data_IF_413026364336
#
_entry.id   IF_413026364336
#
_cell.length_a   1.000
_cell.length_b   1.000
_cell.length_c   1.000
_cell.angle_alpha   90.00
_cell.angle_beta   90.00
_cell.angle_gamma   90.00
#
_symmetry.space_group_name_H-M   'P 1'
#
loop_
_entity.id
_entity.type
_entity.pdbx_description
1 polymer ?
#
# COMPACT_ATOMS: atom_id res chain seq x y z
N UNK A 1 24.00 34.97 -53.66
CA UNK A 1 25.32 35.74 -52.97
C UNK A 1 24.68 35.62 -51.78
N UNK A 2 24.88 34.88 -50.95
CA UNK A 2 26.93 34.39 -49.68
C UNK A 2 26.59 35.88 -49.10
N UNK A 3 27.57 35.79 -47.62
CA UNK A 3 27.87 35.39 -46.08
C UNK A 3 27.73 35.78 -45.08
N UNK A 4 27.51 35.44 -44.01
CA UNK A 4 28.70 35.72 -42.74
C UNK A 4 27.47 34.92 -41.51
N UNK A 5 27.81 33.84 -41.23
CA UNK A 5 29.23 33.09 -40.36
C UNK A 5 28.45 33.17 -38.79
N UNK A 6 28.08 32.11 -38.51
CA UNK A 6 28.09 31.70 -36.94
C UNK A 6 29.55 31.05 -37.06
N UNK A 7 29.74 31.82 -35.63
CA UNK A 7 31.28 30.97 -35.08
C UNK A 7 31.06 31.66 -33.98
N UNK A 8 30.10 31.21 -32.81
CA UNK A 8 30.43 31.00 -31.58
C UNK A 8 30.52 29.61 -30.89
N UNK A 9 31.68 28.94 -30.77
CA UNK A 9 32.61 28.36 -29.94
C UNK A 9 31.73 27.13 -29.36
N UNK A 10 32.98 25.73 -29.47
CA UNK A 10 32.14 24.26 -28.81
C UNK A 10 32.64 24.85 -27.74
N UNK A 11 33.33 25.78 -26.74
CA UNK A 11 33.65 25.87 -25.60
C UNK A 11 32.27 25.73 -24.46
N UNK A 12 31.13 26.26 -25.25
CA UNK A 12 30.14 26.47 -24.67
C UNK A 12 29.32 24.85 -23.96
N UNK A 13 29.15 24.30 -25.15
CA UNK A 13 28.72 22.85 -25.10
C UNK A 13 29.74 21.90 -23.81
N UNK A 14 30.78 22.01 -23.48
CA UNK A 14 31.48 21.55 -22.96
C UNK A 14 31.19 21.92 -21.59
N UNK A 15 30.86 23.02 -21.48
CA UNK A 15 31.13 23.94 -19.96
C UNK A 15 29.46 23.55 -19.55
N UNK A 16 28.60 23.12 -20.19
CA UNK A 16 27.39 22.13 -20.00
C UNK A 16 27.42 21.17 -19.89
N UNK A 17 28.08 20.36 -20.15
CA UNK A 17 28.67 18.79 -20.19
C UNK A 17 28.97 18.72 -18.96
N UNK A 18 30.05 19.38 -18.23
CA UNK A 18 31.32 19.45 -17.05
C UNK A 18 29.82 20.23 -15.84
N UNK A 19 28.91 20.93 -15.80
CA UNK A 19 28.10 20.96 -15.19
C UNK A 19 26.95 19.63 -14.27
N UNK A 20 26.54 19.07 -15.78
CA UNK A 20 25.55 18.28 -15.36
C UNK A 20 26.76 16.61 -14.96
N UNK A 21 27.79 17.07 -15.13
CA UNK A 21 29.01 15.54 -14.29
C UNK A 21 29.33 16.18 -13.21
N UNK A 22 28.80 17.24 -12.88
CA UNK A 22 29.38 17.37 -11.08
C UNK A 22 28.57 17.11 -10.01
N UNK A 23 27.39 16.98 -10.63
CA UNK A 23 26.59 16.42 -9.54
C UNK A 23 26.45 15.35 -8.83
N UNK A 24 27.32 14.24 -9.43
CA UNK A 24 27.44 13.02 -8.90
C UNK A 24 28.64 12.93 -8.19
N UNK A 25 28.84 13.70 -7.14
CA UNK A 25 29.88 13.51 -6.13
C UNK A 25 29.99 11.44 -5.80
N UNK A 26 30.95 10.86 -5.56
CA UNK A 26 31.85 9.92 -5.32
C UNK A 26 30.95 9.27 -4.10
N UNK A 27 30.45 7.75 -4.53
CA UNK A 27 30.53 6.29 -3.66
C UNK A 27 29.41 6.36 -2.72
N UNK A 28 28.24 6.18 -3.65
CA UNK A 28 27.57 4.73 -3.24
C UNK A 28 26.90 4.33 -4.94
N UNK A 29 26.83 2.98 -5.53
CA UNK A 29 26.20 2.85 -6.30
C UNK A 29 25.41 3.22 -6.92
N UNK A 30 25.30 4.62 -7.40
CA UNK A 30 23.58 4.99 -7.81
C UNK A 30 22.52 4.23 -8.37
N UNK A 31 22.19 2.96 -7.68
CA UNK A 31 20.89 2.15 -8.13
C UNK A 31 19.75 3.33 -8.77
N UNK A 32 19.02 2.94 -9.60
CA UNK A 32 18.14 3.57 -10.28
C UNK A 32 16.73 3.34 -9.18
N UNK A 33 15.68 4.10 -8.71
CA UNK A 33 14.84 3.34 -7.80
C UNK A 33 14.31 2.40 -7.69
N UNK A 34 14.09 1.79 -6.69
CA UNK A 34 13.18 0.25 -7.08
C UNK A 34 11.94 0.74 -7.18
N UNK A 35 10.89 -0.41 -7.44
CA UNK A 35 9.65 -0.07 -8.01
C UNK A 35 9.13 -1.72 -7.05
N UNK A 36 7.84 -1.44 -6.87
CA UNK A 36 7.04 -2.78 -5.81
C UNK A 36 6.21 -3.43 -6.99
N UNK A 37 5.64 -4.50 -6.69
CA UNK A 37 4.57 -5.35 -7.87
C UNK A 37 3.31 -6.12 -6.99
N UNK A 38 2.18 -5.28 -7.68
CA UNK A 38 1.25 -5.75 -7.19
C UNK A 38 0.12 -6.42 -7.87
N UNK A 39 0.16 -7.86 -7.44
CA UNK A 39 -0.83 -8.65 -8.53
C UNK A 39 -2.20 -8.83 -7.63
N UNK A 40 -3.10 -8.12 -8.60
CA UNK A 40 -4.62 -8.29 -8.51
C UNK A 40 -5.20 -9.91 -8.55
N UNK A 41 -5.39 -10.38 -7.45
CA UNK A 41 -6.45 -12.03 -8.03
C UNK A 41 -8.12 -11.57 -7.59
N UNK A 42 -8.62 -11.84 -9.02
CA UNK A 42 -9.94 -11.29 -8.65
C UNK A 42 -10.98 -11.53 -8.32
N UNK A 43 -10.79 -13.28 -7.65
CA UNK A 43 -11.97 -13.96 -7.28
C UNK A 43 -12.39 -14.20 -5.53
N UNK A 44 -12.96 -14.41 -5.30
CA UNK A 44 -13.30 -14.87 -3.56
C UNK A 44 -14.37 -15.83 -3.65
N UNK A 45 -14.17 -16.51 -2.59
CA UNK A 45 -15.50 -17.74 -2.31
C UNK A 45 -16.79 -17.13 -2.54
N UNK A 46 -16.66 -16.31 -1.50
CA UNK A 46 -18.26 -15.20 -1.06
C UNK A 46 -17.87 -13.69 -0.85
N UNK A 47 -18.87 -12.96 -1.44
CA UNK A 47 -18.77 -11.54 -1.16
C UNK A 47 -19.32 -11.02 0.57
N UNK A 48 -18.30 -10.84 1.33
CA UNK A 48 -18.42 -9.98 2.65
C UNK A 48 -19.39 -8.89 2.52
N UNK A 49 -19.91 -8.87 2.90
CA UNK A 49 -21.48 -7.90 3.46
C UNK A 49 -21.03 -6.49 3.39
N UNK A 50 -19.94 -6.18 4.00
CA UNK A 50 -18.85 -5.02 4.27
C UNK A 50 -17.83 -4.80 2.64
N UNK A 51 -18.13 -5.41 1.73
CA UNK A 51 -17.17 -5.38 0.92
C UNK A 51 -17.61 -4.49 -0.67
N UNK A 52 -16.58 -3.71 -0.46
CA UNK A 52 -16.98 -2.65 -1.77
C UNK A 52 -15.67 -2.72 -2.94
N UNK A 53 -14.70 -3.92 -2.55
CA UNK A 53 -13.25 -3.97 -3.79
C UNK A 53 -13.95 -4.53 -4.90
N UNK A 54 -12.89 -4.53 -6.08
CA UNK A 54 -13.34 -5.09 -7.18
C UNK A 54 -13.29 -6.43 -7.52
N UNK A 55 -13.62 -7.25 -6.53
CA UNK A 55 -13.88 -9.28 -6.80
C UNK A 55 -15.13 -9.59 -7.02
N UNK A 56 -14.70 -10.78 -7.33
CA UNK A 56 -15.89 -11.75 -8.11
C UNK A 56 -16.12 -12.78 -7.81
N UNK A 57 -17.43 -13.67 -6.97
CA UNK A 57 -17.38 -14.50 -6.93
C UNK A 57 -16.61 -15.93 -7.99
N UNK A 58 -15.89 -16.77 -7.14
CA UNK A 58 -15.22 -17.25 -7.70
C UNK A 58 -16.15 -18.26 -8.75
N UNK A 59 -16.51 -18.29 -10.03
CA UNK A 59 -17.33 -19.36 -10.73
C UNK A 59 -16.82 -20.95 -10.36
N UNK A 60 -17.98 -21.92 -11.28
CA UNK A 60 -17.61 -23.10 -10.58
C UNK A 60 -16.36 -23.81 -11.24
N UNK A 61 -16.19 -23.10 -12.44
CA UNK A 61 -14.91 -23.95 -13.14
C UNK A 61 -14.01 -22.62 -13.48
N UNK A 62 -13.36 -21.87 -12.36
CA UNK A 62 -12.60 -20.57 -12.64
C UNK A 62 -11.02 -20.47 -13.79
N UNK A 63 -11.31 -19.81 -14.95
CA UNK A 63 -10.19 -19.91 -15.87
C UNK A 63 -8.79 -19.13 -15.45
N UNK A 64 -8.27 -20.32 -14.06
CA UNK A 64 -6.90 -20.14 -13.46
C UNK A 64 -5.86 -19.87 -14.33
N UNK A 65 -5.61 -21.39 -15.19
CA UNK A 65 -4.49 -21.30 -16.14
C UNK A 65 -5.23 -20.30 -17.92
N UNK A 66 -5.96 -19.78 -17.83
CA UNK A 66 -5.83 -18.46 -18.39
C UNK A 66 -5.37 -17.15 -18.12
N UNK A 67 -5.76 -16.82 -16.71
CA UNK A 67 -5.83 -15.97 -15.85
C UNK A 67 -4.30 -15.73 -15.65
N UNK A 68 -3.47 -16.81 -15.40
CA UNK A 68 -2.31 -16.55 -14.88
C UNK A 68 -1.86 -16.65 -16.24
N UNK A 69 -1.50 -17.10 -17.20
CA UNK A 69 -1.21 -16.42 -18.54
C UNK A 69 -1.23 -15.54 -19.44
N UNK A 70 -2.63 -15.00 -19.01
CA UNK A 70 -2.56 -13.25 -19.23
C UNK A 70 -1.77 -12.10 -18.16
N UNK A 71 -1.89 -13.01 -16.35
CA UNK A 71 -0.81 -12.27 -16.13
C UNK A 71 0.65 -11.99 -15.82
N UNK A 72 1.01 -13.01 -16.40
CA UNK A 72 2.60 -13.33 -16.78
C UNK A 72 2.55 -12.58 -18.57
N UNK A 73 1.67 -12.32 -19.20
CA UNK A 73 2.05 -11.75 -20.20
C UNK A 73 2.14 -10.51 -20.19
N UNK A 74 1.05 -9.83 -19.16
CA UNK A 74 0.69 -8.55 -19.17
C UNK A 74 2.40 -8.16 -18.15
N UNK A 75 2.46 -8.57 -17.28
CA UNK A 75 4.06 -8.78 -16.93
C UNK A 75 5.29 -8.46 -17.49
N UNK A 76 5.90 -9.67 -18.56
CA UNK A 76 6.14 -9.44 -19.88
C UNK A 76 6.40 -8.66 -20.33
N UNK A 77 5.03 -7.62 -21.12
CA UNK A 77 4.87 -6.34 -21.51
C UNK A 77 5.01 -5.36 -20.69
N UNK A 78 4.93 -5.11 -19.56
CA UNK A 78 5.71 -4.31 -18.80
C UNK A 78 6.78 -3.89 -18.17
N UNK A 79 7.32 -5.29 -18.09
CA UNK A 79 9.12 -5.21 -17.28
C UNK A 79 10.34 -5.53 -18.89
N UNK A 80 9.28 -5.12 -20.10
CA UNK A 80 10.08 -5.36 -21.07
C UNK A 80 9.81 -3.84 -22.03
N UNK A 81 8.94 -3.01 -21.22
CA UNK A 81 8.60 -1.69 -22.32
C UNK A 81 9.37 -0.96 -21.57
N UNK A 82 10.29 -0.21 -22.70
CA UNK A 82 11.59 0.50 -22.15
C UNK A 82 11.28 2.01 -21.99
N UNK A 83 9.41 2.50 -22.69
CA UNK A 83 9.13 4.03 -21.35
C UNK A 83 9.51 4.15 -19.90
N UNK A 84 9.68 2.48 -19.30
CA UNK A 84 9.28 2.23 -17.56
C UNK A 84 10.60 1.86 -17.25
N UNK A 85 11.73 1.64 -17.86
CA UNK A 85 12.79 1.21 -17.52
C UNK A 85 13.21 0.49 -16.73
N UNK A 86 12.15 -0.48 -16.61
CA UNK A 86 11.76 -1.23 -15.27
C UNK A 86 12.78 -2.49 -15.17
N UNK A 87 13.45 -2.82 -16.52
CA UNK A 87 14.29 -4.34 -16.08
C UNK A 87 16.18 -3.34 -15.69
N UNK A 88 16.48 -2.50 -15.53
CA UNK A 88 17.72 -2.05 -14.59
C UNK A 88 17.07 -2.02 -13.01
N UNK A 89 15.52 -1.91 -12.83
CA UNK A 89 15.51 -1.83 -11.30
C UNK A 89 15.36 -2.81 -10.47
N UNK A 90 15.66 -2.38 -9.22
CA UNK A 90 15.15 -3.69 -8.37
C UNK A 90 13.58 -3.67 -8.22
N UNK A 91 13.02 -4.84 -7.86
CA UNK A 91 12.13 -5.26 -7.08
C UNK A 91 11.95 -4.73 -5.84
N UNK A 92 11.24 -3.96 -5.08
CA UNK A 92 11.18 -3.42 -3.89
C UNK A 92 10.26 -4.54 -2.88
N UNK A 93 9.29 -5.13 -3.41
CA UNK A 93 8.34 -5.54 -2.65
C UNK A 93 7.55 -6.47 -4.22
N UNK A 94 6.75 -7.86 -3.66
CA UNK A 94 5.85 -8.66 -4.55
C UNK A 94 4.26 -8.51 -3.44
N UNK A 95 3.19 -7.90 -3.80
CA UNK A 95 2.20 -8.41 -3.19
C UNK A 95 1.25 -8.93 -4.05
N UNK A 96 0.36 -9.99 -3.35
CA UNK A 96 -0.37 -10.88 -3.90
C UNK A 96 -1.71 -10.21 -3.09
N UNK A 97 -2.62 -9.31 -3.54
CA UNK A 97 -4.16 -9.18 -2.93
C UNK A 97 -5.10 -9.22 -3.75
N UNK A 98 -6.12 -8.20 -3.43
CA UNK A 98 -7.48 -8.22 -4.49
C UNK A 98 -9.02 -8.81 -3.69
N UNK A 99 -8.85 -9.81 -4.24
CA UNK A 99 -10.12 -10.65 -3.90
C UNK A 99 -10.13 -11.94 -2.56
N UNK A 100 -9.22 -13.03 -2.79
CA UNK A 100 -8.83 -13.98 -2.23
C UNK A 100 -7.46 -15.03 -2.86
N UNK A 101 -6.61 -14.27 -2.76
CA UNK A 101 -5.14 -14.94 -3.96
C UNK A 101 -4.95 -16.13 -3.06
N UNK A 102 -5.28 -16.63 -2.01
CA UNK A 102 -5.38 -17.75 -1.39
C UNK A 102 -5.89 -19.14 -1.88
N UNK A 103 -6.71 -18.57 -3.44
CA UNK A 103 -7.97 -19.70 -3.60
C UNK A 103 -7.05 -19.74 -4.73
N UNK A 104 -5.88 -18.88 -5.07
CA UNK A 104 -5.30 -19.47 -6.45
C UNK A 104 -4.47 -21.43 -6.19
N UNK A 105 -4.11 -21.33 -6.97
CA UNK A 105 -2.83 -22.94 -7.16
C UNK A 105 -1.87 -21.87 -6.77
N UNK A 106 -1.10 -22.96 -6.33
CA UNK A 106 0.40 -22.48 -5.79
C UNK A 106 1.35 -22.31 -6.87
N UNK A 107 0.79 -23.42 -8.29
CA UNK A 107 1.69 -23.06 -9.63
C UNK A 107 1.25 -21.57 -10.04
N UNK A 108 0.54 -21.31 -9.83
CA UNK A 108 -0.04 -19.64 -10.13
C UNK A 108 1.55 -18.70 -9.94
N UNK A 109 1.19 -18.85 -8.41
CA UNK A 109 2.09 -17.87 -7.67
C UNK A 109 3.23 -18.16 -7.74
N UNK A 110 3.66 -19.08 -8.48
CA UNK A 110 5.43 -19.74 -8.57
C UNK A 110 5.44 -19.36 -9.78
N UNK A 111 4.19 -19.70 -10.94
CA UNK A 111 4.96 -19.05 -12.06
C UNK A 111 5.12 -17.62 -12.15
N UNK A 112 4.22 -16.29 -11.68
CA UNK A 112 4.05 -15.05 -11.47
C UNK A 112 5.61 -14.70 -10.76
N UNK A 113 5.77 -15.19 -9.80
CA UNK A 113 7.54 -15.06 -9.14
C UNK A 113 8.24 -15.41 -10.30
N UNK A 114 8.33 -16.20 -10.99
CA UNK A 114 9.49 -16.60 -11.71
C UNK A 114 9.84 -16.09 -13.20
N UNK A 115 8.53 -15.39 -13.51
CA UNK A 115 8.06 -14.15 -14.86
C UNK A 115 8.99 -13.30 -14.06
N UNK A 116 8.64 -12.17 -13.58
CA UNK A 116 9.26 -11.68 -12.13
C UNK A 116 10.93 -11.91 -12.21
N UNK A 117 11.42 -12.85 -11.69
CA UNK A 117 12.64 -13.30 -11.49
C UNK A 117 13.08 -13.35 -12.92
N UNK A 118 12.96 -14.21 -14.36
CA UNK A 118 13.25 -14.28 -14.88
C UNK A 118 13.48 -13.19 -15.73
N UNK A 119 12.53 -11.74 -16.04
CA UNK A 119 12.55 -10.72 -16.61
C UNK A 119 13.88 -9.34 -15.91
N UNK A 120 13.61 -9.17 -15.05
CA UNK A 120 14.13 -7.75 -14.17
C UNK A 120 15.26 -8.73 -12.67
N UNK A 121 15.01 -10.04 -12.22
CA UNK A 121 15.67 -10.59 -11.42
C UNK A 121 15.01 -10.61 -9.93
N UNK A 122 15.24 -11.19 -8.96
CA UNK A 122 13.69 -11.21 -7.38
C UNK A 122 14.95 -11.24 -6.48
N UNK A 123 15.50 -10.76 -5.35
CA UNK A 123 16.78 -10.87 -4.44
C UNK A 123 16.16 -11.81 -3.52
N UNK A 124 16.44 -12.60 -2.84
CA UNK A 124 16.47 -13.46 -1.64
C UNK A 124 15.51 -12.97 -0.54
N UNK A 125 15.93 -11.34 -0.50
CA UNK A 125 15.19 -10.94 0.90
C UNK A 125 14.15 -9.56 0.59
N UNK A 126 13.68 -10.33 -0.83
CA UNK A 126 12.28 -9.26 -1.21
C UNK A 126 11.41 -9.91 -0.22
N UNK A 127 10.49 -8.94 0.16
CA UNK A 127 8.96 -8.86 0.72
C UNK A 127 8.10 -9.65 -0.45
N UNK A 128 7.88 -10.79 -0.24
CA UNK A 128 6.94 -11.49 -1.27
C UNK A 128 5.48 -11.54 -0.16
N UNK A 129 4.43 -10.44 -0.07
CA UNK A 129 3.20 -10.60 1.11
C UNK A 129 2.13 -11.40 -0.12
N UNK A 130 1.27 -12.21 0.89
CA UNK A 130 0.06 -12.80 0.26
C UNK A 130 -0.84 -12.54 1.33
N UNK A 131 -2.49 -12.16 0.88
CA UNK A 131 -3.43 -12.02 1.50
C UNK A 131 -4.11 -13.55 1.44
N UNK A 132 -4.78 -14.24 2.71
CA UNK A 132 -5.84 -15.78 2.79
C UNK A 132 -6.27 -15.24 3.59
N UNK A 133 -7.68 -16.16 3.48
CA UNK A 133 -8.63 -16.45 4.42
C UNK A 133 -8.02 -17.25 4.69
N UNK A 134 -8.97 -17.37 6.50
CA UNK A 134 -8.54 -18.59 7.27
C UNK A 134 -8.70 -20.30 7.58
N UNK A 135 -9.64 -20.29 6.24
CA UNK A 135 -10.70 -21.67 6.10
C UNK A 135 -9.72 -22.36 6.10
N UNK A 136 -10.01 -24.03 6.15
CA UNK A 136 -9.25 -24.96 6.19
C UNK A 136 -8.75 -25.52 4.92
N UNK A 137 -9.38 -24.98 3.56
CA UNK A 137 -8.53 -25.23 2.09
C UNK A 137 -7.27 -24.44 2.24
N UNK A 138 -7.38 -23.43 2.24
CA UNK A 138 -6.51 -22.35 1.95
C UNK A 138 -5.72 -22.41 3.17
N UNK A 139 -5.75 -23.03 4.36
CA UNK A 139 -4.81 -23.68 5.40
C UNK A 139 -3.97 -24.99 4.90
N UNK A 140 -4.20 -25.53 3.96
CA UNK A 140 -3.59 -26.99 3.45
C UNK A 140 -2.82 -26.58 2.41
N UNK A 141 -2.52 -25.56 1.64
CA UNK A 141 -2.09 -25.10 1.01
C UNK A 141 -0.41 -24.25 1.09
N UNK A 142 -0.68 -23.58 2.58
CA UNK A 142 0.24 -22.39 3.06
C UNK A 142 1.44 -23.31 2.68
N UNK A 143 1.89 -24.17 3.47
CA UNK A 143 3.32 -24.82 2.67
C UNK A 143 3.46 -24.90 1.24
N UNK A 144 2.73 -24.89 0.32
CA UNK A 144 2.92 -24.65 -1.04
C UNK A 144 3.07 -23.38 -1.51
N UNK A 145 2.73 -22.11 -0.95
CA UNK A 145 2.95 -21.21 -1.00
C UNK A 145 3.70 -20.37 -0.71
N UNK A 146 4.45 -21.17 0.59
CA UNK A 146 5.79 -20.76 1.20
C UNK A 146 6.74 -21.07 0.34
N UNK A 147 6.41 -22.83 -0.39
CA UNK A 147 7.45 -23.49 -1.13
C UNK A 147 7.40 -22.19 -2.89
N UNK A 148 6.45 -21.70 -2.99
CA UNK A 148 6.37 -21.08 -4.41
C UNK A 148 7.26 -20.10 -4.04
N UNK A 149 6.85 -19.40 -2.97
CA UNK A 149 8.55 -18.05 -2.74
C UNK A 149 7.59 -16.79 -1.92
N UNK A 150 6.17 -16.79 -1.57
CA UNK A 150 5.75 -16.00 -0.73
C UNK A 150 6.45 -16.16 0.87
N UNK A 151 7.09 -15.05 1.51
CA UNK A 151 7.44 -15.32 2.75
C UNK A 151 6.87 -14.22 3.74
N UNK A 152 5.59 -13.70 3.60
CA UNK A 152 5.13 -13.23 4.62
C UNK A 152 3.45 -12.98 4.19
N UNK A 153 2.88 -13.03 5.70
CA UNK A 153 1.46 -13.74 4.69
C UNK A 153 0.03 -12.61 5.79
N UNK A 154 -0.84 -11.73 5.28
CA UNK A 154 -1.58 -11.12 6.12
C UNK A 154 -3.44 -12.04 6.30
N UNK A 155 -3.50 -12.32 7.16
CA UNK A 155 -5.42 -13.21 7.40
C UNK A 155 -5.77 -12.15 7.67
N UNK A 156 -6.54 -12.73 6.38
CA UNK A 156 -8.61 -12.09 6.59
C UNK A 156 -8.97 -12.29 7.97
N UNK A 157 -8.84 -12.16 9.50
CA UNK A 157 -9.15 -12.35 10.10
C UNK A 157 -10.93 -11.90 10.08
N UNK A 158 -10.42 -10.54 10.73
CA UNK A 158 -11.62 -9.56 10.83
C UNK A 158 -12.38 -9.59 12.53
N UNK A 159 -12.70 -10.57 13.12
CA UNK A 159 -12.98 -10.36 14.36
C UNK A 159 -12.72 -12.12 14.45
N UNK A 160 -12.39 -12.19 15.89
CA UNK A 160 -12.42 -13.16 16.65
C UNK A 160 -13.63 -13.82 16.93
N UNK A 161 -14.83 -13.16 17.14
CA UNK A 161 -16.21 -13.49 17.78
C UNK A 161 -16.96 -13.85 16.17
N UNK A 162 -17.51 -15.23 16.49
CA UNK A 162 -18.11 -15.98 15.20
C UNK A 162 -19.69 -15.50 14.30
N UNK A 163 -20.45 -14.35 15.92
CA UNK A 163 -21.40 -14.14 15.85
C UNK A 163 -21.38 -12.75 14.54
N UNK A 164 -20.14 -11.96 14.77
CA UNK A 164 -20.16 -10.94 14.54
C UNK A 164 -19.36 -11.25 13.04
N UNK A 165 -18.29 -12.73 12.66
CA UNK A 165 -18.02 -12.81 11.60
C UNK A 165 -18.93 -13.38 10.52
N UNK A 166 -20.50 -13.74 10.93
CA UNK A 166 -21.78 -14.25 10.43
C UNK A 166 -22.24 -12.80 9.95
N UNK A 167 -22.20 -11.87 10.54
CA UNK A 167 -22.98 -10.57 10.04
C UNK A 167 -21.86 -9.73 9.21
N UNK A 168 -20.87 -9.73 8.82
CA UNK A 168 -19.13 -9.41 7.60
C UNK A 168 -19.74 -10.93 6.72
N UNK A 169 -20.59 -11.63 6.97
CA UNK A 169 -20.82 -12.98 5.58
C UNK A 169 -19.11 -13.15 5.47
N UNK A 170 -18.68 -13.50 6.59
CA UNK A 170 -17.29 -14.77 6.47
C UNK A 170 -18.19 -15.89 6.83
N UNK A 171 -16.67 -16.60 5.99
CA UNK A 171 -17.31 -18.34 5.65
C UNK A 171 -16.67 -18.50 7.39
N UNK A 172 -16.06 -18.85 7.86
CA UNK A 172 -15.04 -19.00 8.72
C UNK A 172 -15.50 -18.58 10.45
N UNK A 173 -14.77 -19.34 11.09
CA UNK A 173 -15.09 -18.88 12.94
C UNK A 173 -13.90 -18.15 13.07
N UNK A 174 -14.48 -18.02 14.70
CA UNK A 174 -13.43 -17.16 15.57
C UNK A 174 -12.08 -18.40 15.35
N UNK A 175 -12.77 -19.89 15.98
CA UNK A 175 -11.90 -20.89 16.60
C UNK A 175 -10.71 -21.18 15.20
N UNK A 176 -11.58 -21.11 13.82
CA UNK A 176 -10.96 -21.37 13.00
C UNK A 176 -9.42 -20.51 12.30
N UNK A 177 -10.25 -19.45 12.77
CA UNK A 177 -9.34 -18.16 12.44
C UNK A 177 -8.03 -18.40 13.38
N UNK A 178 -8.25 -18.91 14.97
CA UNK A 178 -7.05 -18.56 15.81
C UNK A 178 -6.60 -20.04 15.15
N UNK A 179 -6.54 -21.28 14.56
CA UNK A 179 -5.91 -22.73 14.12
C UNK A 179 -4.97 -22.04 12.87
N UNK A 180 -5.70 -21.42 12.13
CA UNK A 180 -4.87 -20.75 10.36
C UNK A 180 -3.86 -19.79 10.98
N UNK A 181 -4.31 -18.56 11.71
CA UNK A 181 -2.82 -18.57 12.69
C UNK A 181 -2.00 -18.98 13.10
N UNK A 182 -2.13 -20.20 14.21
CA UNK A 182 -1.56 -20.74 14.55
C UNK A 182 -0.32 -21.67 13.46
N UNK A 183 -1.15 -21.90 12.50
CA UNK A 183 -0.87 -23.09 11.27
C UNK A 183 0.33 -22.23 10.33
N UNK A 184 -0.09 -20.59 10.28
CA UNK A 184 0.35 -19.70 9.38
C UNK A 184 1.69 -19.25 10.49
N UNK A 185 1.84 -19.18 11.64
CA UNK A 185 2.87 -18.75 12.33
C UNK A 185 3.73 -20.10 12.25
N UNK A 186 3.42 -21.56 12.35
CA UNK A 186 4.21 -22.09 11.90
C UNK A 186 5.26 -22.52 10.63
N UNK A 187 4.37 -22.04 9.51
CA UNK A 187 4.95 -21.85 8.70
C UNK A 187 5.77 -20.81 8.08
N UNK A 188 5.48 -19.56 8.37
CA UNK A 188 5.86 -18.89 7.79
C UNK A 188 6.80 -18.07 9.14
N UNK A 189 6.90 -18.45 10.36
CA UNK A 189 7.55 -17.71 11.61
C UNK A 189 6.88 -16.51 11.78
N UNK A 190 6.59 -16.21 12.87
CA UNK A 190 5.49 -15.16 13.50
C UNK A 190 5.58 -14.11 13.37
N UNK A 191 6.72 -13.69 13.36
CA UNK A 191 7.88 -12.27 12.61
C UNK A 191 6.59 -12.29 11.22
N UNK A 192 6.85 -12.93 10.36
CA UNK A 192 6.17 -12.70 8.91
C UNK A 192 4.60 -12.88 8.80
N UNK A 193 3.72 -13.25 9.78
CA UNK A 193 2.45 -13.40 9.47
C UNK A 193 1.49 -11.91 10.48
N UNK A 194 0.53 -11.46 9.74
CA UNK A 194 -0.27 -10.32 10.24
C UNK A 194 -1.77 -11.05 9.98
N UNK A 195 -2.20 -10.39 10.91
CA UNK A 195 -4.00 -10.57 10.13
C UNK A 195 -4.38 -8.80 10.54
N UNK A 196 -5.94 -9.13 9.77
CA UNK A 196 -6.16 -7.74 9.87
C UNK A 196 -7.59 -7.96 10.88
N UNK A 197 -7.94 -6.87 11.71
CA UNK A 197 -8.92 -6.71 12.35
C UNK A 197 -9.74 -5.78 11.82
N UNK A 198 -11.43 -5.99 12.12
CA UNK A 198 -12.23 -4.61 12.00
C UNK A 198 -13.48 -4.15 13.15
N UNK A 199 -13.01 -3.18 13.49
CA UNK A 199 -13.63 -2.69 14.91
C UNK A 199 -15.02 -1.65 14.32
N UNK A 200 -15.48 -0.93 15.30
CA UNK A 200 -16.86 -0.07 15.12
C UNK A 200 -18.13 -1.38 14.48
N UNK A 201 -18.28 -2.37 14.78
CA UNK A 201 -18.88 -3.47 13.94
C UNK A 201 -20.27 -2.99 14.71
N UNK A 202 -21.62 -3.34 14.08
CA UNK A 202 -22.62 -3.24 14.55
C UNK A 202 -23.23 -3.27 15.94
N UNK A 203 -23.69 -2.79 16.54
CA UNK A 203 -23.82 -3.14 18.07
C UNK A 203 -22.61 -3.34 19.31
N UNK A 204 -21.15 -3.38 18.44
CA UNK A 204 -19.66 -3.44 19.02
C UNK A 204 -19.94 -2.15 20.36
N UNK A 205 -19.99 -2.17 21.45
CA UNK A 205 -19.53 -1.67 22.26
C UNK A 205 -17.70 -1.20 22.68
N UNK A 206 -17.28 -0.38 23.38
CA UNK A 206 -15.87 0.05 23.46
C UNK A 206 -15.78 -1.04 24.35
N UNK A 207 -15.94 -1.48 25.44
CA UNK A 207 -15.26 -2.75 26.57
C UNK A 207 -15.57 -3.75 25.02
N UNK A 208 -16.27 -4.55 24.68
CA UNK A 208 -16.46 -5.66 23.97
C UNK A 208 -15.09 -5.36 22.85
N UNK A 209 -14.62 -4.39 21.82
CA UNK A 209 -13.50 -3.91 21.46
C UNK A 209 -12.20 -4.26 21.99
N UNK A 210 -12.26 -3.43 23.09
CA UNK A 210 -11.23 -3.45 24.75
C UNK A 210 -11.06 -4.99 24.57
N UNK A 211 -11.86 -5.91 25.03
CA UNK A 211 -11.51 -7.43 25.36
C UNK A 211 -10.96 -8.21 24.43
N UNK A 212 -11.37 -7.66 23.03
CA UNK A 212 -11.14 -8.92 21.53
C UNK A 212 -10.11 -8.37 20.94
N UNK A 213 -9.32 -7.22 21.28
CA UNK A 213 -8.29 -6.56 20.99
C UNK A 213 -7.03 -6.88 21.54
N UNK A 214 -7.28 -7.49 23.09
CA UNK A 214 -6.49 -7.49 24.36
C UNK A 214 -6.18 -9.09 23.90
N UNK A 215 -7.21 -9.98 23.40
CA UNK A 215 -7.12 -11.54 22.92
C UNK A 215 -6.08 -11.36 21.45
N UNK A 216 -6.15 -10.59 20.64
CA UNK A 216 -5.59 -10.57 19.52
C UNK A 216 -3.79 -10.13 19.68
N UNK A 217 -4.17 -8.76 20.48
CA UNK A 217 -2.80 -8.49 20.77
C UNK A 217 -2.00 -9.91 21.23
N UNK A 218 -2.44 -10.68 22.42
CA UNK A 218 -1.94 -11.52 22.99
C UNK A 218 -1.13 -12.81 21.99
N UNK A 219 -1.89 -12.81 21.11
CA UNK A 219 -1.79 -13.81 19.68
C UNK A 219 -1.51 -13.08 18.57
N UNK A 220 -0.36 -11.86 18.85
CA UNK A 220 -0.29 -11.02 17.57
C UNK A 220 1.12 -11.53 17.17
N UNK A 221 1.44 -11.48 15.99
CA UNK A 221 3.42 -11.30 15.52
C UNK A 221 3.66 -9.88 16.16
N UNK A 222 4.57 -9.69 15.00
CA UNK A 222 5.40 -8.35 14.92
C UNK A 222 4.22 -7.41 14.57
N UNK A 223 3.57 -7.75 13.55
CA UNK A 223 2.31 -6.41 13.17
C UNK A 223 1.01 -7.39 13.26
N UNK A 224 -0.04 -6.10 13.24
CA UNK A 224 -1.31 -6.25 13.08
C UNK A 224 -1.68 -5.36 12.19
N UNK A 225 -2.81 -5.78 11.18
CA UNK A 225 -4.10 -4.38 10.85
C UNK A 225 -5.30 -4.14 11.77
N UNK A 226 -5.72 -2.59 11.31
CA UNK A 226 -6.51 -2.52 12.49
C UNK A 226 -7.41 -1.09 11.51
N UNK A 227 -8.85 -1.68 11.23
CA UNK A 227 -9.29 -0.91 10.43
C UNK A 227 -10.98 -0.55 11.16
N UNK A 228 -11.46 0.70 11.17
CA UNK A 228 -12.58 1.13 11.57
C UNK A 228 -13.72 0.65 9.96
N UNK A 229 -14.54 0.42 11.04
CA UNK A 229 -15.40 -0.37 9.66
C UNK A 229 -16.31 0.93 8.40
N UNK A 230 -15.88 1.15 7.67
CA UNK A 230 -16.42 2.15 7.01
C UNK A 230 -17.73 1.10 6.31
N UNK A 231 -18.96 1.99 6.48
CA UNK A 231 -20.18 1.24 6.15
C UNK A 231 -20.30 1.93 4.71
N UNK A 232 -19.93 1.28 2.88
CA UNK A 232 -20.49 1.76 1.83
C UNK A 232 -21.95 2.00 1.00
N UNK A 233 -22.06 2.74 0.67
CA UNK A 233 -23.16 2.74 0.29
C UNK A 233 -23.78 1.35 -1.06
N UNK A 234 -22.91 1.30 -1.43
CA UNK A 234 -22.83 0.01 -2.37
C UNK A 234 -22.92 -1.16 -1.36
N UNK A 235 -23.15 -1.31 -0.59
CA UNK A 235 -22.69 -2.64 -0.04
C UNK A 235 -24.08 -3.14 0.71
N UNK A 236 -24.09 -5.13 0.91
CA UNK A 236 -25.11 -5.23 1.62
C UNK A 236 -25.32 -5.04 3.22
N UNK A 237 -23.87 -4.32 3.73
CA UNK A 237 -24.20 -4.25 5.06
C UNK A 237 -25.00 -3.00 4.88
N UNK A 238 -24.81 -1.46 4.32
CA UNK A 238 -24.98 -0.66 4.70
C UNK A 238 -26.72 -0.67 3.99
N UNK A 239 -27.30 -1.92 2.95
CA UNK A 239 -28.80 -1.91 2.68
C UNK A 239 -29.57 -2.36 3.96
N UNK A 240 -28.72 -3.23 4.74
CA UNK A 240 -29.16 -4.08 6.11
C UNK A 240 -29.23 -2.94 7.11
N UNK A 241 -27.90 -2.50 7.42
CA UNK A 241 -28.00 -1.04 8.45
C UNK A 241 -29.32 -0.33 8.25
N UNK A 242 -29.90 0.34 7.05
CA UNK A 242 -30.39 1.25 6.50
C UNK A 242 -31.99 0.91 6.76
N UNK A 243 -32.26 -0.84 6.38
CA UNK A 243 -33.87 -1.41 7.20
C UNK A 243 -33.59 -1.91 8.27
N UNK A 244 -33.12 -1.57 9.39
CA UNK A 244 -32.99 -2.11 10.54
C UNK A 244 -32.59 -3.31 11.24
N UNK A 245 -32.37 -3.98 9.52
CA UNK A 245 -32.14 -5.43 9.95
C UNK A 245 -30.93 -6.17 10.39
N UNK A 246 -29.95 -4.82 11.14
CA UNK A 246 -28.57 -5.17 12.44
C UNK A 246 -28.81 -4.28 13.45
N UNK A 247 -28.58 -4.59 14.21
CA UNK A 247 -27.92 -3.57 15.62
C UNK A 247 -27.23 -2.32 15.22
N UNK A 248 -27.72 -1.15 15.60
CA UNK A 248 -26.94 0.25 15.51
C UNK A 248 -25.40 0.44 15.26
N UNK A 249 -25.25 0.65 14.51
CA UNK A 249 -23.49 1.34 14.17
C UNK A 249 -23.31 1.80 15.81
N UNK A 250 -21.88 1.81 16.22
CA UNK A 250 -21.59 2.90 17.62
C UNK A 250 -21.59 4.35 16.40
N UNK A 251 -22.12 4.97 17.00
CA UNK A 251 -22.25 6.56 16.93
C UNK A 251 -20.58 7.44 16.73
N UNK A 252 -20.14 7.70 16.48
CA UNK A 252 -18.77 8.76 16.11
C UNK A 252 -18.24 8.40 17.29
N UNK A 253 -18.52 9.43 18.37
CA UNK A 253 -17.65 9.39 19.73
C UNK A 253 -17.50 7.98 20.08
N UNK A 254 -18.08 7.04 20.27
CA UNK A 254 -17.70 5.50 20.46
C UNK A 254 -16.91 5.02 19.68
N UNK A 255 -16.84 5.41 18.11
CA UNK A 255 -15.66 5.17 17.19
C UNK A 255 -14.42 5.54 17.29
N UNK A 256 -14.86 6.79 17.81
CA UNK A 256 -13.18 7.85 18.67
C UNK A 256 -12.56 6.98 19.57
N UNK A 257 -13.78 6.64 20.79
CA UNK A 257 -13.08 5.93 21.93
C UNK A 257 -12.57 4.23 21.50
N UNK A 258 -13.43 3.69 20.71
CA UNK A 258 -12.64 2.57 20.20
C UNK A 258 -11.11 2.63 19.75
N UNK A 259 -11.09 3.36 18.53
CA UNK A 259 -9.63 4.35 18.15
C UNK A 259 -8.46 4.45 19.28
N UNK A 260 -8.46 5.38 20.03
CA UNK A 260 -8.03 5.95 21.51
C UNK A 260 -7.85 4.56 22.09
N UNK A 261 -8.80 3.59 22.29
CA UNK A 261 -8.21 2.56 22.99
C UNK A 261 -7.82 1.39 22.29
N UNK A 262 -7.68 1.55 20.90
CA UNK A 262 -6.79 0.38 19.81
C UNK A 262 -5.25 1.22 19.80
N UNK A 263 -5.05 2.06 19.96
CA UNK A 263 -3.84 3.36 20.39
C UNK A 263 -2.90 2.80 21.52
N UNK A 264 -3.81 2.99 22.12
CA UNK A 264 -3.46 2.50 23.81
C UNK A 264 -3.13 1.14 23.92
N UNK A 265 -3.92 0.39 24.00
CA UNK A 265 -3.88 -0.82 24.55
C UNK A 265 -2.44 -0.99 23.14
N UNK A 266 -2.54 -1.28 21.88
CA UNK A 266 -1.32 -1.63 20.99
C UNK A 266 -0.28 -0.78 21.89
N UNK A 267 0.43 -0.11 22.11
CA UNK A 267 1.27 0.73 22.76
C UNK A 267 1.80 0.14 23.88
N UNK A 268 0.86 -0.12 24.78
CA UNK A 268 1.47 -1.57 25.97
C UNK A 268 1.47 -2.41 25.75
N UNK A 269 1.26 -3.06 24.38
CA UNK A 269 1.67 -4.43 23.83
C UNK A 269 2.97 -3.87 23.05
N UNK A 270 3.80 -2.98 23.12
CA UNK A 270 4.89 -2.43 23.11
C UNK A 270 4.34 -2.59 20.77
N UNK A 271 3.78 -2.27 20.26
CA UNK A 271 3.83 -2.25 19.24
C UNK A 271 3.42 -0.39 18.45
N UNK A 272 4.06 -0.16 17.81
CA UNK A 272 3.86 1.74 17.01
C UNK A 272 2.86 1.59 15.70
N UNK A 273 2.30 2.39 16.09
CA UNK A 273 1.37 3.19 15.01
C UNK A 273 2.16 3.98 13.93
N UNK A 274 2.44 2.77 12.87
CA UNK A 274 3.31 3.54 11.64
C UNK A 274 2.60 4.25 10.89
N UNK A 275 1.33 3.51 10.28
CA UNK A 275 0.55 4.07 9.38
C UNK A 275 -1.38 3.95 10.07
N UNK A 276 -1.90 4.86 9.64
CA UNK A 276 -3.15 4.93 10.14
C UNK A 276 -4.22 3.71 10.01
N UNK A 277 -3.33 2.38 9.53
CA UNK A 277 -4.33 1.43 9.71
C UNK A 277 -3.10 -0.11 10.53
N UNK A 278 -2.15 0.43 10.26
CA UNK A 278 -1.58 -0.55 11.16
C UNK A 278 -0.11 -0.72 11.70
N UNK A 279 0.14 -1.87 12.34
CA UNK A 279 1.03 -1.48 13.78
C UNK A 279 2.39 -2.32 13.49
N UNK A 280 3.31 -2.18 14.41
CA UNK A 280 4.36 -2.90 14.27
C UNK A 280 4.98 -3.03 15.43
N UNK A 281 5.98 -3.92 15.86
CA UNK A 281 6.78 -3.84 16.96
C UNK A 281 8.23 -3.79 17.37
N UNK A 282 8.38 -3.86 15.71
CA UNK A 282 10.13 -3.07 15.00
C UNK A 282 9.96 -3.16 13.65
N UNK A 283 10.62 -2.18 13.20
CA UNK A 283 10.85 -1.96 11.95
C UNK A 283 10.75 -2.29 10.78
N UNK A 284 11.76 -3.90 11.16
CA UNK A 284 11.19 -5.03 10.12
C UNK A 284 10.27 -5.64 10.40
N UNK A 285 9.58 -5.64 10.81
CA UNK A 285 8.05 -5.76 10.68
C UNK A 285 6.89 -4.92 9.53
N UNK A 286 7.50 -3.54 9.94
CA UNK A 286 6.98 -2.74 8.93
C UNK A 286 6.88 -3.77 7.32
N UNK A 287 5.37 -3.23 6.91
CA UNK A 287 5.15 -4.09 5.32
C UNK A 287 5.93 -2.87 4.24
N UNK A 288 6.75 -3.18 4.14
CA UNK A 288 7.17 -2.84 2.82
C UNK A 288 6.35 -2.56 1.74
N UNK A 289 5.85 -3.51 1.66
CA UNK A 289 4.66 -3.18 -0.08
C UNK A 289 3.76 -1.33 0.78
N UNK A 290 3.07 -2.03 1.24
CA UNK A 290 2.45 -1.14 2.02
C UNK A 290 2.71 0.22 1.93
N UNK A 291 3.83 0.24 2.97
CA UNK A 291 4.80 1.42 2.90
C UNK A 291 5.39 2.45 1.83
N UNK A 292 5.50 1.58 0.54
CA UNK A 292 5.99 2.02 -0.56
C UNK A 292 4.73 2.86 -1.24
N UNK A 293 3.50 2.65 -1.03
CA UNK A 293 2.18 3.31 -1.62
C UNK A 293 2.41 4.64 -0.95
N UNK A 294 2.43 4.22 0.27
CA UNK A 294 2.87 5.90 1.30
C UNK A 294 3.81 7.26 0.94
N UNK A 295 4.61 6.12 0.59
CA UNK A 295 5.94 6.71 0.25
C UNK A 295 6.21 7.22 -1.13
N UNK A 296 4.88 7.31 -1.89
CA UNK A 296 4.97 7.87 -3.49
C UNK A 296 5.79 6.73 -4.10
N UNK A 297 6.22 5.70 -3.88
CA UNK A 297 7.12 4.86 -4.53
C UNK A 297 6.09 4.38 -6.16
N UNK A 298 6.70 4.31 -7.49
CA UNK A 298 6.26 3.43 -8.21
C UNK A 298 5.91 1.88 -8.27
N UNK A 299 5.25 1.30 -8.79
CA UNK A 299 4.37 -0.09 -8.32
C UNK A 299 3.71 -0.15 -9.81
N UNK A 300 4.00 -1.23 -9.98
CA UNK A 300 3.57 -2.38 -11.10
C UNK A 300 2.12 -3.01 -10.84
N UNK A 301 0.91 -2.45 -11.24
CA UNK A 301 -0.06 -3.20 -10.94
C UNK A 301 -0.67 -4.13 -11.92
N UNK A 302 -0.63 -5.42 -11.93
CA UNK A 302 -1.27 -6.24 -12.52
C UNK A 302 -1.87 -7.49 -12.16
N UNK A 303 -3.30 -7.77 -13.29
CA UNK A 303 -4.58 -8.00 -13.16
C UNK A 303 -5.61 -7.74 -13.53
N UNK A 304 -6.93 -7.97 -13.26
CA UNK A 304 -8.16 -7.13 -13.46
C UNK A 304 -8.38 -5.95 -12.55
N UNK A 305 -8.54 -5.11 -12.75
CA UNK A 305 -9.03 -4.03 -11.94
C UNK A 305 -7.39 -3.50 -11.35
N UNK A 306 -6.59 -4.14 -11.37
CA UNK A 306 -5.44 -3.66 -11.29
C UNK A 306 -5.01 -2.43 -10.97
N UNK A 307 -4.14 -1.36 -9.91
CA UNK A 307 -3.91 -0.15 -10.65
C UNK A 307 -2.45 -0.22 -10.20
N UNK A 308 -1.71 0.43 -11.15
CA UNK A 308 -0.54 1.01 -11.02
C UNK A 308 0.03 2.59 -11.22
N UNK A 309 0.83 3.00 -11.05
CA UNK A 309 1.85 4.08 -10.63
C UNK A 309 2.90 3.98 -11.38
N UNK A 310 3.66 4.24 -12.31
CA UNK A 310 4.89 4.09 -13.25
C UNK A 310 4.99 5.89 -13.47
N UNK A 311 6.75 5.44 -13.64
CA UNK A 311 7.08 7.18 -14.02
C UNK A 311 7.46 6.59 -15.48
N UNK A 312 7.09 7.15 -16.75
CA UNK A 312 7.88 7.27 -17.68
C UNK A 312 8.84 7.65 -17.84
N UNK A 313 9.94 7.24 -18.54
CA UNK A 313 11.16 8.15 -18.34
C UNK A 313 12.06 8.24 -19.54
N UNK A 314 11.03 8.49 -20.48
CA UNK A 314 11.53 9.19 -21.74
C UNK A 314 10.63 10.48 -21.65
N UNK A 315 9.46 10.47 -21.07
CA UNK A 315 8.66 11.73 -20.54
C UNK A 315 9.04 12.77 -19.60
N UNK A 316 10.04 12.23 -18.67
CA UNK A 316 9.75 12.23 -17.09
C UNK A 316 8.88 12.79 -16.31
N UNK A 317 7.59 11.67 -16.73
CA UNK A 317 6.06 12.28 -16.22
C UNK A 317 5.80 10.85 -15.68
N UNK A 318 4.86 10.99 -14.44
CA UNK A 318 4.31 9.78 -13.90
C UNK A 318 2.84 9.42 -14.65
N UNK A 319 2.76 8.10 -14.43
CA UNK A 319 1.15 7.91 -15.25
C UNK A 319 0.78 7.06 -14.32
N UNK A 320 -1.03 7.17 -13.99
CA UNK A 320 -1.59 5.98 -13.62
C UNK A 320 -2.30 5.15 -14.21
N UNK A 321 -1.41 3.97 -14.03
CA UNK A 321 -2.62 2.45 -14.72
C UNK A 321 -3.83 2.42 -14.33
N UNK A 322 -4.92 1.77 -15.08
CA UNK A 322 -5.87 1.16 -14.16
C UNK A 322 -6.76 -0.17 -15.28
N UNK A 323 -6.35 -0.81 -14.62
CA UNK A 323 -6.34 -2.24 -15.14
C UNK A 323 -8.53 -2.67 -15.91
N UNK A 324 -8.54 -2.99 -17.05
CA UNK A 324 -10.04 -3.66 -17.02
C UNK A 324 -10.36 -4.53 -15.79
N UNK A 325 -11.60 -4.25 -15.54
CA UNK A 325 -12.31 -4.62 -14.14
C UNK A 325 -12.85 -6.44 -14.59
N UNK A 326 -13.13 -6.66 -15.69
CA UNK A 326 -14.23 -7.60 -15.68
C UNK A 326 -12.42 -8.46 -15.73
N UNK A 327 -12.63 -9.95 -14.90
CA UNK A 327 -11.56 -10.86 -15.52
C UNK A 327 -11.36 -11.36 -17.12
N UNK A 328 -12.90 -11.82 -17.84
CA UNK A 328 -13.26 -12.20 -18.93
C UNK A 328 -12.12 -11.31 -20.05
N UNK A 329 -12.51 -9.72 -19.75
CA UNK A 329 -12.46 -8.67 -20.56
C UNK A 329 -10.66 -8.52 -20.45
N UNK A 330 -10.40 -8.48 -19.43
CA UNK A 330 -8.42 -8.53 -19.44
C UNK A 330 -8.67 -9.57 -19.65
N UNK A 331 -8.30 -11.09 -19.59
CA UNK A 331 -7.69 -11.59 -20.09
C UNK A 331 -7.86 -11.61 -21.70
N UNK A 332 -8.92 -11.38 -22.25
CA UNK A 332 -9.00 -11.34 -23.75
C UNK A 332 -8.26 -10.26 -24.67
N UNK A 333 -8.41 -8.81 -23.45
CA UNK A 333 -7.25 -7.74 -23.92
C UNK A 333 -5.73 -7.90 -23.80
N UNK A 334 -5.01 -8.93 -22.97
CA UNK A 334 -3.66 -9.54 -22.42
C UNK A 334 -3.41 -10.38 -23.68
N UNK A 335 -4.41 -11.21 -24.22
CA UNK A 335 -4.26 -11.88 -25.55
C UNK A 335 -3.94 -11.59 -26.74
N UNK A 336 -4.89 -9.79 -26.96
CA UNK A 336 -5.07 -9.48 -28.13
C UNK A 336 -3.80 -8.42 -27.94
N UNK A 337 -3.34 -7.73 -27.32
CA UNK A 337 -2.80 -6.80 -26.78
C UNK A 337 -1.03 -6.84 -26.16
N UNK A 338 -1.08 -8.04 -25.24
CA UNK A 338 -0.13 -8.60 -24.23
C UNK A 338 0.13 -8.09 -22.57
N UNK A 339 -1.21 -6.75 -23.00
CA UNK A 339 -1.87 -5.86 -21.70
C UNK A 339 -3.36 -6.32 -21.68
N UNK A 340 -3.25 -5.58 -20.51
CA UNK A 340 -5.25 -5.52 -20.14
C UNK A 340 -5.60 -4.19 -19.37
N UNK A 341 -4.79 -3.26 -19.68
CA UNK A 341 -4.99 -1.62 -19.34
C UNK A 341 -6.32 -1.34 -20.07
N UNK A 342 -7.13 -0.36 -19.41
CA UNK A 342 -8.54 0.11 -19.58
C UNK A 342 -8.21 1.65 -20.03
N UNK A 343 -6.92 2.45 -18.87
CA UNK A 343 -6.59 3.74 -19.03
C UNK A 343 -5.47 4.16 -18.29
N UNK A 344 -4.62 4.96 -19.39
CA UNK A 344 -3.26 5.16 -18.56
C UNK A 344 -3.97 6.84 -18.32
N UNK A 345 -3.40 7.29 -17.16
CA UNK A 345 -3.44 9.03 -17.33
C UNK A 345 -2.39 9.53 -16.42
N UNK A 346 -1.62 10.40 -17.40
CA UNK A 346 -0.71 11.02 -16.97
C UNK A 346 -0.84 12.20 -15.61
N UNK A 347 -0.32 12.45 -14.46
CA UNK A 347 -0.10 12.74 -13.64
C UNK A 347 0.71 14.12 -13.17
N UNK A 348 -0.28 15.18 -13.18
CA UNK A 348 0.56 16.43 -13.42
C UNK A 348 1.50 16.84 -11.74
N UNK A 349 2.03 17.81 -12.28
CA UNK A 349 3.05 17.92 -10.85
C UNK A 349 2.16 18.58 -9.66
N UNK A 350 0.89 19.00 -10.26
CA UNK A 350 0.15 19.68 -8.77
C UNK A 350 -0.35 18.26 -7.77
N UNK A 351 -0.86 17.73 -9.04
CA UNK A 351 -0.95 16.15 -8.56
C UNK A 351 -0.08 15.02 -7.62
N UNK A 352 0.81 15.01 -8.26
CA UNK A 352 2.15 14.52 -7.42
C UNK A 352 2.32 14.62 -6.04
N UNK A 353 2.29 16.37 -5.80
CA UNK A 353 2.69 17.16 -4.80
C UNK A 353 1.28 17.20 -3.61
N UNK A 354 0.14 16.88 -3.93
CA UNK A 354 -1.16 16.49 -3.66
C UNK A 354 -0.87 14.98 -2.97
N UNK A 355 -0.71 14.37 -3.91
CA UNK A 355 -0.51 12.58 -3.03
C UNK A 355 0.43 12.40 -2.24
N UNK A 356 1.61 13.27 -2.46
CA UNK A 356 2.75 12.91 -1.84
C UNK A 356 2.24 13.39 -0.01
N UNK A 357 1.55 14.45 -0.36
CA UNK A 357 1.38 15.71 1.10
C UNK A 357 0.16 14.24 1.78
N UNK A 358 -1.31 13.80 0.77
CA UNK A 358 -1.92 13.06 1.48
C UNK A 358 -1.85 11.73 1.83
N UNK A 359 -0.83 11.34 1.17
CA UNK A 359 0.22 9.55 1.62
C UNK A 359 0.79 9.94 2.53
N UNK A 360 1.93 10.79 2.62
CA UNK A 360 2.90 11.01 3.39
C UNK A 360 2.01 11.36 4.76
N UNK A 361 1.17 12.35 5.11
CA UNK A 361 0.95 12.10 6.06
C UNK A 361 -0.15 11.47 6.62
N UNK A 362 -0.36 10.39 6.07
CA UNK A 362 -1.09 9.26 6.82
C UNK A 362 -0.20 7.97 7.77
N UNK A 363 1.21 8.82 7.38
CA UNK A 363 1.47 7.63 8.05
C UNK A 363 2.78 8.73 9.56
N UNK A 364 3.00 7.78 10.26
CA UNK A 364 4.02 8.37 11.38
C UNK A 364 5.22 9.28 11.00
N UNK A 365 6.00 8.68 10.04
CA UNK A 365 6.78 9.10 9.05
C UNK A 365 6.47 10.73 8.54
N UNK A 366 5.40 11.13 8.40
CA UNK A 366 4.74 11.79 7.25
C UNK A 366 5.48 11.81 6.12
N UNK A 367 5.91 13.73 5.56
CA UNK A 367 6.90 13.94 4.24
C UNK A 367 8.08 14.64 4.86
N UNK A 368 9.03 13.80 3.94
CA UNK A 368 10.23 14.20 4.75
C UNK A 368 10.45 15.35 3.20
N UNK A 369 11.31 16.72 3.65
CA UNK A 369 11.34 17.74 2.43
C UNK A 369 12.13 17.68 1.20
N UNK A 370 13.24 16.01 1.10
CA UNK A 370 14.25 15.82 0.33
C UNK A 370 13.50 14.93 -0.59
N UNK A 371 12.38 13.96 0.13
CA UNK A 371 11.58 13.33 -0.73
C UNK A 371 10.53 14.05 -1.78
N UNK A 372 9.93 15.23 -0.67
CA UNK A 372 8.96 15.95 -1.70
C UNK A 372 9.77 16.80 -2.82
N UNK A 373 10.64 17.62 -2.68
CA UNK A 373 11.70 18.21 -3.28
C UNK A 373 11.77 17.15 -4.74
N UNK A 374 12.90 15.96 -4.30
CA UNK A 374 13.51 14.82 -5.25
C UNK A 374 11.88 14.26 -6.20
N UNK A 375 10.66 14.43 -5.86
CA UNK A 375 9.74 13.46 -6.22
C UNK A 375 9.31 14.90 -7.34
N UNK A 376 8.59 15.73 -6.69
CA UNK A 376 8.38 16.85 -7.26
C UNK A 376 9.16 17.70 -8.25
N UNK A 377 10.59 17.39 -8.54
CA UNK A 377 11.36 17.97 -9.72
C UNK A 377 11.44 19.23 -9.16
N UNK A 378 11.99 19.27 -7.45
CA UNK A 378 12.66 20.76 -6.74
C UNK A 378 11.61 21.49 -6.32
N UNK A 379 10.33 20.89 -6.43
CA UNK A 379 8.76 21.59 -5.66
C UNK A 379 10.01 21.86 -4.03
N UNK A 380 8.96 23.02 -3.27
CA UNK A 380 9.73 23.01 -1.89
C UNK A 380 8.04 23.01 -1.07
N UNK A 381 7.97 22.06 -0.08
CA UNK A 381 6.79 21.34 0.68
C UNK A 381 5.66 22.88 1.11
N UNK A 382 6.98 23.39 1.52
CA UNK A 382 5.98 24.96 2.29
C UNK A 382 5.26 25.54 1.54
N UNK A 383 5.74 25.87 0.30
CA UNK A 383 5.36 26.64 -0.82
C UNK A 383 3.64 25.91 -1.53
N UNK A 384 3.87 24.68 -1.41
CA UNK A 384 2.70 23.84 -1.71
C UNK A 384 1.40 23.44 -0.70
N UNK A 385 1.61 23.27 0.93
CA UNK A 385 0.77 23.86 1.94
C UNK A 385 0.73 25.27 2.39
N UNK A 386 -0.70 24.94 3.04
CA UNK A 386 -0.87 26.03 4.05
C UNK A 386 -0.18 26.16 5.45
N UNK A 387 0.81 27.01 4.97
CA UNK A 387 1.67 27.58 6.72
C UNK A 387 1.29 28.07 7.88
N UNK A 388 -0.04 28.89 7.71
CA UNK A 388 -1.12 29.25 8.74
C UNK A 388 -1.50 27.66 9.33
N UNK A 389 -2.09 27.31 8.88
CA UNK A 389 -2.70 26.17 8.94
C UNK A 389 -1.84 25.17 9.78
N UNK A 390 -0.68 24.76 8.99
CA UNK A 390 0.41 24.25 9.66
C UNK A 390 0.65 24.88 10.87
N UNK A 391 0.80 25.57 11.20
CA UNK A 391 1.50 26.89 12.46
C UNK A 391 0.31 26.39 13.83
N UNK A 392 -1.17 26.82 13.06
CA UNK A 392 -1.87 26.18 13.91
C UNK A 392 -2.19 24.68 14.70
N UNK A 393 -1.78 23.42 13.77
CA UNK A 393 -1.85 22.34 14.40
C UNK A 393 -0.82 22.08 14.83
N UNK A 394 1.03 22.50 14.54
CA UNK A 394 1.80 22.60 15.42
C UNK A 394 1.86 23.03 16.98
N UNK A 395 0.41 24.33 17.33
CA UNK A 395 0.55 24.59 18.09
C UNK A 395 -0.97 23.98 19.33
N UNK A 396 -1.62 23.15 18.53
CA UNK A 396 -2.46 22.15 18.88
C UNK A 396 -1.57 20.55 19.09
N UNK A 397 -0.52 20.57 18.76
CA UNK A 397 0.15 19.27 18.95
C UNK A 397 -0.27 18.35 17.88
N UNK A 398 -1.12 18.21 16.85
CA UNK A 398 -1.27 17.59 15.99
C UNK A 398 -0.20 17.03 14.56
N UNK A 399 0.08 18.36 14.24
CA UNK A 399 1.61 18.10 13.39
C UNK A 399 3.16 18.92 14.61
N UNK A 400 4.05 18.28 13.57
CA UNK A 400 5.31 18.55 14.21
C UNK A 400 6.14 18.70 13.11
N UNK A 401 7.36 19.85 12.90
CA UNK A 401 8.23 20.02 12.58
C UNK A 401 9.49 18.99 12.99
N UNK A 402 10.34 18.73 12.27
CA UNK A 402 11.51 17.76 12.83
C UNK A 402 12.98 18.39 11.57
N UNK A 403 13.69 19.06 12.45
CA UNK A 403 14.65 18.95 11.46
C UNK A 403 15.82 18.19 11.07
N UNK A 404 15.58 16.82 12.15
CA UNK A 404 16.32 15.49 11.41
C UNK A 404 15.70 14.82 12.01
N UNK A 405 15.92 13.48 11.65
CA UNK A 405 15.65 12.25 12.01
C UNK A 405 16.12 12.12 13.73
N UNK A 406 14.91 11.34 14.64
CA UNK A 406 15.15 11.33 15.80
C UNK A 406 14.53 9.85 16.34
N UNK A 407 15.22 9.53 17.48
CA UNK A 407 14.90 8.16 18.22
C UNK A 407 13.15 7.82 18.35
N UNK A 408 12.30 8.87 18.08
CA UNK A 408 10.80 8.44 18.16
C UNK A 408 10.58 8.04 16.47
N UNK A 409 10.79 9.10 15.80
CA UNK A 409 10.69 9.20 14.41
C UNK A 409 11.05 7.75 13.85
N UNK A 410 12.45 7.26 14.20
CA UNK A 410 12.88 6.01 13.42
C UNK A 410 11.96 5.03 13.95
N UNK A 411 11.71 4.74 14.80
CA UNK A 411 10.08 3.21 14.82
C UNK A 411 9.34 3.34 14.28
N UNK A 412 8.76 4.91 13.22
CA UNK A 412 7.68 4.50 12.32
C UNK A 412 8.46 4.25 10.80
N UNK A 413 9.77 4.31 10.26
CA UNK A 413 10.50 4.33 8.93
C UNK A 413 10.98 3.22 9.30
N UNK A 414 11.09 2.47 7.72
CA UNK A 414 11.87 1.14 7.32
C UNK A 414 13.24 2.05 7.42
N UNK A 415 14.04 0.89 7.54
CA UNK A 415 15.14 1.03 7.97
C UNK A 415 16.19 1.75 6.61
N UNK A 416 15.52 1.16 5.30
CA UNK A 416 16.14 1.79 3.95
C UNK A 416 15.54 3.22 3.76
N UNK A 417 14.60 3.77 4.16
CA UNK A 417 14.35 5.30 4.29
C UNK A 417 14.89 6.20 4.96
N UNK A 418 15.59 5.87 6.41
CA UNK A 418 16.10 6.80 7.22
C UNK A 418 16.79 7.52 6.72
N UNK A 419 17.35 7.28 5.61
CA UNK A 419 18.24 8.49 5.30
C UNK A 419 17.35 9.72 4.55
N UNK A 420 16.10 9.61 4.10
CA UNK A 420 15.16 10.38 3.63
C UNK A 420 15.24 12.07 4.58
N UNK A 421 15.11 11.83 5.90
CA UNK A 421 15.52 12.46 7.35
C UNK A 421 16.86 13.03 7.60
N UNK A 422 17.60 12.84 6.91
CA UNK A 422 19.01 13.30 7.31
C UNK A 422 19.56 14.69 6.18
N UNK A 423 18.72 14.90 5.70
CA UNK A 423 18.52 16.50 4.99
C UNK A 423 17.22 17.08 4.40
N UNK A 424 17.21 18.14 5.48
CA UNK A 424 16.43 19.39 5.85
C UNK A 424 14.83 19.21 5.92
N UNK A 425 15.30 18.05 7.37
CA UNK A 425 13.64 17.97 7.76
C UNK A 425 12.36 17.16 6.96
N UNK A 426 11.72 17.31 7.81
CA UNK A 426 10.50 17.13 7.11
C UNK A 426 9.52 17.39 8.15
N UNK A 427 7.89 17.15 7.66
CA UNK A 427 6.18 17.75 8.43
C UNK A 427 6.19 16.44 8.99
N UNK A 428 5.62 15.94 10.04
CA UNK A 428 5.03 14.25 9.91
C UNK A 428 3.62 14.67 10.89
N UNK A 429 2.59 13.61 11.26
CA UNK A 429 1.35 13.76 12.47
C UNK A 429 2.34 13.71 13.63
N UNK A 430 1.75 13.75 14.70
CA UNK A 430 1.62 12.65 16.09
C UNK A 430 0.50 12.02 16.13
N UNK A 431 0.81 11.23 17.17
CA UNK A 431 -0.24 10.30 17.72
C UNK A 431 -1.21 10.66 17.02
N UNK A 432 -2.02 11.82 18.06
CA UNK A 432 -3.34 12.76 18.28
C UNK A 432 -3.63 13.23 16.65
N UNK A 433 -2.44 13.66 15.38
CA UNK A 433 -2.71 13.86 14.67
C UNK A 433 -3.16 13.19 13.50
N UNK A 434 -3.16 11.88 13.58
CA UNK A 434 -2.70 10.38 12.37
C UNK A 434 -4.24 10.40 12.90
N UNK A 435 -5.03 10.52 14.01
CA UNK A 435 -6.36 10.04 14.51
C UNK A 435 -6.97 11.01 13.53
N UNK A 436 -6.84 12.37 13.66
CA UNK A 436 -7.64 13.66 12.80
C UNK A 436 -6.91 13.37 11.46
N UNK A 437 -6.41 12.67 10.50
CA UNK A 437 -5.96 12.99 9.74
C UNK A 437 -6.70 13.47 8.39
N UNK A 438 -7.73 13.40 8.18
CA UNK A 438 -8.83 13.45 7.36
C UNK A 438 -9.67 14.76 7.70
N UNK A 439 -9.66 15.21 9.33
CA UNK A 439 -9.40 17.11 9.17
C UNK A 439 -8.52 18.07 8.87
N UNK A 440 -6.92 17.15 8.90
CA UNK A 440 -6.13 18.31 8.63
C UNK A 440 -5.68 18.22 7.48
N UNK A 441 -5.96 17.43 6.23
CA UNK A 441 -5.48 16.99 4.84
C UNK A 441 -6.32 18.51 4.47
N UNK A 442 -7.36 18.37 4.31
CA UNK A 442 -7.85 19.50 3.20
C UNK A 442 -7.73 20.82 3.52
N UNK A 443 -6.78 21.16 5.32
CA UNK A 443 -6.45 22.49 5.45
C UNK A 443 -5.25 22.78 5.21
N UNK A 444 -4.72 21.93 5.44
CA UNK A 444 -3.22 21.87 5.18
C UNK A 444 -2.83 22.27 3.62
N UNK A 445 -3.65 21.02 2.70
CA UNK A 445 -3.28 21.73 1.21
C UNK A 445 -4.15 23.54 1.04
N UNK A 446 -3.50 24.08 0.42
CA UNK A 446 -3.51 24.88 -0.49
C UNK A 446 -4.94 24.91 -1.27
N UNK A 447 -5.99 25.56 -1.21
CA UNK A 447 -6.53 24.98 -2.12
C UNK A 447 -6.83 26.41 -3.15
N UNK A 448 -5.60 26.18 -3.78
CA UNK A 448 -5.21 27.19 -5.13
C UNK A 448 -6.30 26.56 -5.88
N UNK A 449 -7.44 27.89 -6.41
CA UNK A 449 -7.89 27.72 -7.34
C UNK A 449 -7.08 28.28 -8.62
N UNK A 450 -5.77 27.68 -8.92
CA UNK A 450 -5.12 27.87 -10.26
C UNK A 450 -6.01 27.99 -11.40
N UNK A 451 -6.28 29.40 -11.51
CA UNK A 451 -7.03 29.42 -12.84
C UNK A 451 -5.80 29.36 -14.18
N UNK A 452 -6.41 28.50 -14.75
CA UNK A 452 -6.01 28.23 -15.95
C UNK A 452 -6.66 29.87 -16.95
#
# INVERSE_FOLDING_TARGET
>A
MRYYHHATSMAGQQARRMLQKRAYGSNTLCSKPSFSVYIHWPYCESKCTYCNFNKYVNPKDPPHDRLVKAMTTELEYFLNDPRYGLKDRKVHSVYFGGGTPSLAKPSAIHAILETIRKQVGLADDTEISMEANPTSIEQSKLKQFKQAGVNRLSLGIQSLNTHDLKMLGRDHTGEEALKALSVAKDIFHKERVTFDLIYARPGQTTRDWERELQQALDIAGDHLSMYQLTVERSTPLHKQSLKGLLPSMPDPDSAADMYEATVRIAADYGYHHYEVSSYAKRQQAISRHNFSYWQGMDFLGIGPGAHGRLTDIHENQRVRTFGEFHPDKYMALCEAEGEGIRKIQPISMHDMAEELIVFGMRTRMGIPRSRFSKMTGGAVLDQVIDTEALKLFMEANLLVQEDAMTNDLSCFVPQELLYEWESGGGIRPTEAGLERIDYILPRLLKVKSIKD
#
